data_IF_433015111716
#
_entry.id   IF_433015111716
#
_cell.length_a   1.000
_cell.length_b   1.000
_cell.length_c   1.000
_cell.angle_alpha   90.00
_cell.angle_beta   90.00
_cell.angle_gamma   90.00
#
_symmetry.space_group_name_H-M   'P 1'
#
loop_
_entity.id
_entity.type
_entity.pdbx_description
1 polymer ?
#
# COMPACT_ATOMS: atom_id res chain seq x y z
N UNK A 1 -21.65 19.81 9.37
CA UNK A 1 -20.41 19.62 10.43
C UNK A 1 -18.67 19.24 10.44
N UNK A 2 -17.99 19.83 10.99
CA UNK A 2 -16.64 20.28 10.40
C UNK A 2 -15.74 19.13 10.14
N UNK A 3 -15.84 18.09 10.97
CA UNK A 3 -15.91 16.85 10.89
C UNK A 3 -16.09 15.58 9.48
N UNK A 4 -17.20 16.01 8.90
CA UNK A 4 -17.34 15.89 7.59
C UNK A 4 -16.79 16.47 6.98
N UNK A 5 -16.24 17.51 6.75
CA UNK A 5 -15.74 18.46 5.72
C UNK A 5 -14.34 18.10 5.67
N UNK A 6 -13.31 17.05 6.41
CA UNK A 6 -12.17 16.77 6.73
C UNK A 6 -11.37 17.86 7.37
N UNK A 7 -12.01 19.07 8.21
CA UNK A 7 -11.02 19.95 9.29
C UNK A 7 -10.72 19.35 10.50
N UNK A 8 -9.55 19.69 10.44
CA UNK A 8 -8.83 19.15 11.87
C UNK A 8 -9.11 20.15 13.09
N UNK A 9 -9.81 18.96 14.04
CA UNK A 9 -10.59 19.63 15.28
C UNK A 9 -9.59 19.04 16.41
N UNK A 10 -8.04 18.60 16.28
CA UNK A 10 -7.59 18.15 17.70
C UNK A 10 -7.01 19.26 18.18
N UNK A 11 -6.57 18.99 19.19
CA UNK A 11 -6.06 20.27 20.37
C UNK A 11 -4.61 20.21 20.46
N UNK A 12 -3.57 19.00 19.32
CA UNK A 12 -2.14 19.25 19.10
C UNK A 12 -1.96 18.23 17.47
N UNK A 13 -1.37 18.57 17.15
CA UNK A 13 -1.41 17.74 15.87
C UNK A 13 -0.60 16.59 15.93
N UNK A 14 -0.45 15.49 15.16
CA UNK A 14 0.50 14.32 14.64
C UNK A 14 1.57 14.58 14.44
N UNK A 15 2.40 13.85 15.37
CA UNK A 15 3.90 13.98 15.03
C UNK A 15 4.17 13.36 13.74
N UNK A 16 5.05 14.55 13.22
CA UNK A 16 5.23 14.38 11.69
C UNK A 16 4.73 15.57 10.76
N UNK A 17 3.71 16.27 11.72
CA UNK A 17 2.58 17.28 10.95
C UNK A 17 2.57 18.78 11.73
N UNK A 18 2.89 19.92 11.64
CA UNK A 18 1.93 21.33 12.45
C UNK A 18 0.39 21.81 11.80
N UNK A 19 -0.01 22.66 12.67
CA UNK A 19 -1.20 23.15 11.97
C UNK A 19 -0.31 24.34 11.32
N UNK A 20 -1.14 24.71 10.08
CA UNK A 20 -0.96 25.37 9.67
C UNK A 20 -1.20 27.06 9.99
N UNK A 21 0.11 28.37 10.35
CA UNK A 21 -0.64 29.26 10.66
C UNK A 21 -1.77 29.87 9.85
N UNK A 22 -1.85 29.96 9.01
CA UNK A 22 -3.03 30.74 8.35
C UNK A 22 -4.52 30.12 8.82
N UNK A 23 -4.43 28.68 8.81
CA UNK A 23 -5.65 27.39 8.96
C UNK A 23 -5.41 26.47 9.81
N UNK A 24 -5.95 27.30 11.62
CA UNK A 24 -5.53 25.90 12.66
C UNK A 24 -6.65 24.83 12.22
N UNK A 25 -7.32 24.62 11.54
CA UNK A 25 -7.98 23.20 10.83
C UNK A 25 -7.29 22.45 9.90
N UNK A 26 -6.32 23.14 9.06
CA UNK A 26 -5.46 22.52 8.16
C UNK A 26 -4.04 21.88 9.21
N UNK A 27 -3.58 20.95 8.54
CA UNK A 27 -2.61 20.16 9.10
C UNK A 27 -1.42 20.18 7.49
N UNK A 28 -0.03 20.76 7.78
CA UNK A 28 1.16 20.78 7.21
C UNK A 28 2.62 20.14 7.83
N UNK A 29 3.20 19.48 6.60
CA UNK A 29 4.44 18.46 7.04
C UNK A 29 5.20 19.74 7.61
N UNK A 30 5.63 18.99 9.06
CA UNK A 30 7.02 19.51 9.08
C UNK A 30 8.22 18.42 8.95
N UNK A 31 9.00 19.33 8.20
CA UNK A 31 10.18 18.63 7.97
C UNK A 31 11.30 17.55 8.86
N UNK A 32 11.47 18.42 9.91
CA UNK A 32 12.33 17.26 11.25
C UNK A 32 11.79 16.00 11.32
N UNK A 33 10.35 16.46 12.11
CA UNK A 33 9.25 15.31 12.42
C UNK A 33 8.69 14.51 11.66
N UNK A 34 8.36 14.68 10.12
CA UNK A 34 8.23 13.72 9.13
C UNK A 34 9.79 13.02 8.46
N UNK A 35 10.42 12.99 8.54
CA UNK A 35 11.86 12.06 8.61
C UNK A 35 11.89 11.48 9.48
N UNK A 36 11.95 11.38 10.79
CA UNK A 36 11.61 10.52 11.55
C UNK A 36 10.37 9.48 11.03
N UNK A 37 9.35 9.99 10.82
CA UNK A 37 8.47 9.35 10.14
C UNK A 37 8.50 7.96 9.36
N UNK A 38 9.03 8.78 8.29
CA UNK A 38 9.49 8.48 7.26
C UNK A 38 10.51 6.91 7.58
N UNK A 39 11.56 7.56 8.32
CA UNK A 39 12.68 6.18 8.36
C UNK A 39 11.85 5.37 9.67
N UNK A 40 10.76 5.41 10.36
CA UNK A 40 10.36 4.40 10.77
C UNK A 40 9.40 3.53 10.10
N UNK A 41 8.66 3.90 9.11
CA UNK A 41 8.17 3.01 7.89
C UNK A 41 9.08 2.26 7.19
N UNK A 42 10.63 2.98 6.50
CA UNK A 42 11.37 2.73 5.93
C UNK A 42 11.89 1.08 6.51
N UNK A 43 12.24 1.49 8.08
CA UNK A 43 12.63 0.45 9.35
C UNK A 43 11.79 -0.56 9.06
N UNK A 44 10.59 -0.68 9.23
CA UNK A 44 9.21 -1.52 9.23
C UNK A 44 9.13 -2.25 7.85
N UNK A 45 9.25 -1.72 6.64
CA UNK A 45 9.52 -2.44 5.72
C UNK A 45 10.81 -3.32 5.34
N UNK A 46 11.90 -2.98 6.00
CA UNK A 46 13.15 -4.09 6.21
C UNK A 46 13.22 -4.92 7.29
N UNK A 47 11.70 -5.08 7.86
CA UNK A 47 11.71 -6.58 8.98
C UNK A 47 12.68 -5.98 10.42
N UNK A 48 12.40 -4.79 10.45
CA UNK A 48 12.80 -4.26 12.12
C UNK A 48 11.85 -4.39 12.75
N UNK A 49 11.82 -5.06 13.93
CA UNK A 49 10.29 -4.87 14.81
C UNK A 49 10.36 -3.81 15.53
N UNK A 50 9.20 -3.76 15.94
CA UNK A 50 8.88 -1.95 16.60
C UNK A 50 9.22 -1.85 17.76
N UNK A 51 10.11 -2.54 18.77
CA UNK A 51 10.96 -2.90 19.62
C UNK A 51 11.88 -1.90 19.78
N UNK A 52 12.83 -3.26 18.02
CA UNK A 52 13.97 -2.77 17.52
C UNK A 52 14.32 -1.47 17.35
N UNK A 53 12.87 -1.04 16.35
CA UNK A 53 13.40 0.46 15.97
C UNK A 53 12.79 1.89 17.04
N UNK A 54 12.54 1.32 18.22
CA UNK A 54 12.40 2.09 19.05
C UNK A 54 13.66 2.33 20.18
N UNK A 55 14.30 1.10 20.13
CA UNK A 55 16.21 1.10 20.33
C UNK A 55 17.14 1.82 19.44
N UNK A 56 16.68 2.14 18.42
CA UNK A 56 17.71 2.61 17.25
C UNK A 56 17.25 4.29 17.22
N UNK A 57 15.99 5.04 17.17
CA UNK A 57 15.29 5.59 17.52
C UNK A 57 16.04 6.15 18.78
N UNK A 58 16.13 5.95 20.60
CA UNK A 58 17.05 5.83 21.42
C UNK A 58 18.06 5.77 21.02
N UNK A 59 19.20 5.27 20.59
CA UNK A 59 20.37 4.78 20.70
C UNK A 59 20.63 6.18 19.54
N UNK A 60 20.45 6.64 18.37
CA UNK A 60 20.57 7.94 17.67
C UNK A 60 19.89 9.52 18.71
N UNK A 61 19.27 9.18 19.86
CA UNK A 61 19.20 10.33 20.82
C UNK A 61 17.76 11.23 20.13
N UNK A 62 17.17 10.25 19.55
CA UNK A 62 15.80 11.27 18.93
C UNK A 62 15.14 11.26 20.18
N UNK A 63 14.46 12.43 20.40
CA UNK A 63 13.16 12.60 20.96
C UNK A 63 11.77 12.10 20.49
N UNK A 64 11.01 11.57 21.79
CA UNK A 64 9.98 10.80 21.49
C UNK A 64 8.87 11.93 21.29
N UNK A 65 7.80 11.75 20.61
CA UNK A 65 6.50 13.00 20.34
C UNK A 65 5.83 13.67 21.28
N UNK A 66 6.21 13.39 22.68
CA UNK A 66 5.92 13.89 24.11
C UNK A 66 7.00 14.59 24.02
N UNK A 67 7.94 14.46 24.14
CA UNK A 67 8.91 15.59 24.75
C UNK A 67 9.15 16.23 23.43
N UNK A 68 9.23 16.01 22.18
CA UNK A 68 9.14 17.50 21.20
C UNK A 68 8.19 18.07 20.84
N UNK A 69 6.67 17.80 21.68
CA UNK A 69 5.81 18.48 22.23
C UNK A 69 5.86 19.54 22.96
N UNK A 70 6.38 18.83 24.31
CA UNK A 70 7.17 19.95 25.00
C UNK A 70 7.73 21.30 25.02
N UNK A 71 9.14 20.71 24.74
CA UNK A 71 9.87 21.23 24.09
C UNK A 71 9.33 22.82 23.34
N UNK A 72 8.44 22.58 22.23
CA UNK A 72 7.51 23.18 21.48
C UNK A 72 6.85 24.62 22.44
N UNK A 73 6.37 24.31 23.59
CA UNK A 73 5.71 24.50 24.15
C UNK A 73 4.40 24.19 25.12
N UNK A 74 3.94 23.04 23.90
CA UNK A 74 2.58 22.22 24.60
C UNK A 74 2.32 21.81 25.59
N UNK A 75 1.51 22.40 26.19
CA UNK A 75 1.13 21.26 27.86
C UNK A 75 0.49 19.85 27.52
N UNK A 76 1.34 18.76 27.63
CA UNK A 76 0.41 17.89 28.13
C UNK A 76 0.24 17.94 29.42
N UNK A 77 -0.77 17.32 29.74
CA UNK A 77 -1.83 17.22 30.96
C UNK A 77 -1.24 15.78 31.41
N UNK A 78 -0.60 15.02 30.72
CA UNK A 78 -0.34 13.69 31.19
C UNK A 78 1.27 14.25 31.93
N UNK A 79 1.37 13.56 33.31
CA UNK A 79 2.35 13.83 34.44
C UNK A 79 3.17 12.86 33.23
N UNK A 80 4.53 13.37 33.06
CA UNK A 80 5.50 12.91 32.18
C UNK A 80 6.02 11.69 32.64
N UNK A 81 5.14 10.43 32.75
CA UNK A 81 5.92 8.84 33.14
C UNK A 81 6.93 8.89 32.59
N UNK A 82 7.99 8.96 31.89
CA UNK A 82 8.86 8.87 31.34
C UNK A 82 10.09 10.17 30.69
N UNK A 83 10.58 10.58 31.88
CA UNK A 83 11.58 11.60 32.43
C UNK A 83 12.76 12.08 31.55
N UNK A 84 13.16 10.47 30.93
CA UNK A 84 14.11 10.40 29.57
C UNK A 84 13.58 10.76 28.13
N UNK A 85 12.59 11.08 27.89
CA UNK A 85 11.64 11.00 27.00
C UNK A 85 12.20 10.01 25.93
N UNK A 86 12.08 8.70 26.27
CA UNK A 86 12.49 7.81 24.99
C UNK A 86 11.38 7.18 24.59
N UNK A 87 11.82 6.91 23.21
CA UNK A 87 10.61 6.03 22.38
C UNK A 87 10.46 4.72 23.02
N UNK A 88 9.22 4.20 23.08
CA UNK A 88 8.80 3.16 23.34
C UNK A 88 8.09 2.21 22.21
N UNK A 89 7.72 0.80 22.10
CA UNK A 89 6.88 -0.01 20.77
C UNK A 89 5.73 0.28 21.11
N UNK A 90 5.16 1.03 21.95
CA UNK A 90 3.95 1.39 21.84
C UNK A 90 3.37 2.66 20.91
N UNK A 91 4.48 3.80 21.09
CA UNK A 91 4.10 4.64 20.21
C UNK A 91 5.02 4.46 19.02
N UNK A 92 5.87 3.54 18.44
CA UNK A 92 6.21 3.19 17.36
C UNK A 92 5.16 2.68 16.78
N UNK A 93 3.91 1.46 17.25
CA UNK A 93 2.84 0.93 16.84
C UNK A 93 2.11 2.02 16.23
N UNK A 94 1.80 2.90 17.29
CA UNK A 94 0.93 3.74 17.16
C UNK A 94 1.11 4.62 16.29
N UNK A 95 2.57 4.75 15.34
CA UNK A 95 3.05 5.99 14.43
C UNK A 95 2.35 4.73 13.06
N UNK A 96 2.66 3.55 13.36
CA UNK A 96 2.36 2.60 12.19
C UNK A 96 1.27 2.25 11.80
N UNK A 97 0.30 2.39 12.62
CA UNK A 97 -0.96 2.09 12.36
C UNK A 97 -2.17 3.41 12.18
N UNK A 98 -1.59 4.39 12.16
CA UNK A 98 -2.21 6.26 12.01
C UNK A 98 -2.16 6.35 10.55
N UNK A 99 -3.39 5.77 9.44
CA UNK A 99 -4.00 6.37 8.32
C UNK A 99 -3.77 7.88 8.05
N UNK A 100 -3.81 8.50 9.23
CA UNK A 100 -3.34 9.92 9.29
C UNK A 100 -2.11 10.23 8.30
N UNK A 101 -0.74 9.69 7.92
CA UNK A 101 0.55 9.61 7.67
C UNK A 101 0.29 9.57 5.57
N UNK A 102 -1.44 9.59 5.43
CA UNK A 102 -1.12 8.48 3.81
C UNK A 102 -2.14 9.95 3.48
N UNK A 103 -2.47 10.71 4.36
CA UNK A 103 -3.08 12.08 3.80
C UNK A 103 -4.92 12.00 3.82
N UNK A 104 -5.39 10.82 4.41
CA UNK A 104 -6.62 10.71 5.47
C UNK A 104 -6.79 11.57 6.81
N UNK A 105 -7.64 12.27 6.47
CA UNK A 105 -8.26 12.50 7.86
C UNK A 105 -8.97 11.42 8.84
N UNK A 106 -8.92 10.97 9.87
CA UNK A 106 -9.47 9.62 10.65
C UNK A 106 -9.83 10.46 11.75
N UNK A 107 -11.43 10.90 11.92
CA UNK A 107 -11.46 11.35 13.33
C UNK A 107 -13.08 11.05 14.39
N UNK A 108 -13.29 11.16 15.45
CA UNK A 108 -14.09 10.32 16.36
C UNK A 108 -13.97 9.13 16.59
N UNK A 109 -12.52 8.64 16.63
CA UNK A 109 -12.47 7.44 17.33
C UNK A 109 -13.22 7.55 18.71
N UNK A 110 -13.06 8.15 19.22
CA UNK A 110 -13.43 8.19 20.98
C UNK A 110 -14.46 9.16 20.94
N UNK A 111 -15.95 8.87 21.82
CA UNK A 111 -16.89 9.88 21.85
C UNK A 111 -16.91 10.10 23.40
N UNK A 112 -17.28 11.28 24.21
CA UNK A 112 -17.65 11.39 25.64
C UNK A 112 -18.97 10.80 25.67
N UNK A 113 -19.77 10.13 26.82
CA UNK A 113 -20.82 9.68 27.16
C UNK A 113 -21.86 10.22 27.21
N UNK A 114 -21.59 11.74 28.00
CA UNK A 114 -22.74 12.90 28.12
C UNK A 114 -21.48 13.71 28.04
N UNK A 115 -21.90 15.13 27.92
CA UNK A 115 -21.83 16.83 27.75
C UNK A 115 -20.58 17.01 29.40
N UNK A 116 -21.51 15.88 30.52
CA UNK A 116 -21.37 16.41 31.81
C UNK A 116 -20.14 15.06 32.50
N UNK A 117 -19.79 14.38 31.60
CA UNK A 117 -19.11 13.14 31.78
C UNK A 117 -17.37 13.22 31.56
N UNK A 118 -16.61 12.37 32.06
CA UNK A 118 -15.00 12.89 31.47
C UNK A 118 -15.07 11.53 30.80
N UNK A 119 -16.04 10.20 30.97
CA UNK A 119 -15.80 8.92 30.39
C UNK A 119 -15.58 8.82 28.83
N UNK A 120 -14.79 8.80 28.24
CA UNK A 120 -14.72 8.34 26.77
C UNK A 120 -15.14 6.72 26.43
N UNK A 121 -16.06 6.75 25.52
CA UNK A 121 -16.06 5.14 24.55
C UNK A 121 -15.34 5.20 23.28
N UNK A 122 -14.80 4.20 23.09
CA UNK A 122 -13.81 4.31 21.78
C UNK A 122 -15.11 3.82 20.92
N UNK A 123 -15.22 4.25 20.00
CA UNK A 123 -16.20 3.95 18.56
C UNK A 123 -15.77 3.07 17.68
N UNK A 124 -16.76 2.18 17.00
CA UNK A 124 -16.44 1.06 16.47
C UNK A 124 -16.13 1.66 14.61
N UNK A 125 -15.01 0.73 13.92
CA UNK A 125 -14.44 1.70 12.95
C UNK A 125 -15.59 2.50 12.39
N UNK A 126 -16.41 1.72 11.49
CA UNK A 126 -17.82 2.14 11.11
C UNK A 126 -17.78 3.31 10.78
N UNK A 127 -17.98 4.06 12.49
CA UNK A 127 -18.41 5.30 12.55
C UNK A 127 -17.79 6.50 12.77
N UNK A 128 -16.40 6.22 12.04
CA UNK A 128 -15.14 6.93 12.28
C UNK A 128 -15.49 7.96 11.04
N UNK A 129 -15.16 9.44 10.94
CA UNK A 129 -15.17 10.21 9.82
C UNK A 129 -13.81 9.94 9.35
N UNK A 130 -14.15 9.39 8.15
CA UNK A 130 -12.73 9.54 7.03
C UNK A 130 -12.82 10.13 5.74
N UNK A 131 -11.92 11.21 5.91
CA UNK A 131 -12.25 12.04 4.68
C UNK A 131 -10.96 12.11 4.06
N UNK A 132 -10.84 11.62 2.38
CA UNK A 132 -9.22 11.66 1.88
C UNK A 132 -8.74 12.88 1.27
N UNK A 133 -7.34 13.15 1.01
CA UNK A 133 -7.11 14.48 0.53
C UNK A 133 -7.09 15.91 1.14
N UNK A 134 -6.96 15.52 2.38
CA UNK A 134 -7.53 16.72 3.37
C UNK A 134 -6.24 17.62 3.76
N UNK A 135 -4.82 16.93 3.66
CA UNK A 135 -3.20 17.53 3.67
C UNK A 135 -2.38 16.54 3.35
N UNK A 136 -1.07 16.85 3.25
CA UNK A 136 -0.08 16.35 2.35
C UNK A 136 0.56 14.92 3.02
N UNK A 137 0.59 13.89 2.56
CA UNK A 137 1.11 12.74 2.75
C UNK A 137 2.31 12.36 2.90
N UNK A 138 2.69 12.12 4.63
CA UNK A 138 4.65 12.29 4.59
C UNK A 138 4.95 10.65 3.96
N UNK A 139 3.42 9.86 3.49
CA UNK A 139 4.09 8.05 3.20
C UNK A 139 2.45 7.98 2.26
N UNK A 140 3.48 7.02 1.10
CA UNK A 140 2.26 6.56 0.06
C UNK A 140 1.12 5.84 0.95
N UNK A 141 0.41 5.69 0.13
CA UNK A 141 -0.56 4.67 0.31
C UNK A 141 -0.59 3.16 0.39
N UNK A 142 0.45 2.76 -0.54
CA UNK A 142 0.94 1.35 -0.88
C UNK A 142 1.92 1.13 0.23
N UNK A 143 2.46 2.17 0.58
CA UNK A 143 3.76 1.45 1.68
C UNK A 143 2.98 1.77 2.99
N UNK A 144 2.40 2.61 3.10
CA UNK A 144 1.21 2.00 4.93
C UNK A 144 0.44 0.89 4.63
N UNK A 145 0.00 0.13 3.24
CA UNK A 145 -0.44 -1.08 3.08
C UNK A 145 0.39 -2.09 2.97
N UNK A 146 1.71 -2.24 2.63
CA UNK A 146 2.54 -2.92 3.22
C UNK A 146 2.97 -3.39 4.40
N UNK A 147 3.16 -2.07 4.77
CA UNK A 147 3.62 -2.28 6.36
C UNK A 147 2.70 -2.73 7.25
N UNK A 148 1.14 -2.37 6.91
CA UNK A 148 -0.15 -3.39 7.54
C UNK A 148 -0.17 -4.52 7.45
N UNK A 149 -0.36 -4.84 6.00
CA UNK A 149 0.00 -6.42 5.71
C UNK A 149 1.48 -7.54 6.60
N UNK A 150 2.72 -6.58 6.49
CA UNK A 150 3.69 -7.16 7.11
C UNK A 150 3.48 -6.87 8.55
N UNK A 151 2.76 -6.10 9.49
CA UNK A 151 2.67 -6.30 10.78
C UNK A 151 1.85 -7.28 11.24
N UNK A 152 0.52 -7.33 9.79
CA UNK A 152 -0.43 -8.47 10.51
C UNK A 152 -0.10 -10.25 10.38
N UNK A 153 1.11 -10.44 9.84
CA UNK A 153 1.82 -11.37 9.63
C UNK A 153 2.40 -11.36 11.10
N UNK A 154 1.85 -12.60 11.49
CA UNK A 154 2.10 -13.18 12.77
C UNK A 154 3.57 -13.86 12.98
N UNK A 155 4.77 -12.56 13.15
CA UNK A 155 6.20 -13.01 13.36
C UNK A 155 6.69 -13.02 15.07
N UNK A 156 7.93 -13.88 15.20
CA UNK A 156 8.60 -13.43 16.05
C UNK A 156 10.05 -12.75 15.75
N UNK A 157 10.39 -11.86 16.69
CA UNK A 157 11.69 -11.00 16.00
C UNK A 157 12.93 -12.18 16.70
N UNK A 158 13.82 -12.84 16.08
CA UNK A 158 14.56 -13.42 16.12
C UNK A 158 15.98 -13.38 17.46
N UNK A 159 15.39 -12.35 18.43
CA UNK A 159 16.60 -11.49 19.80
C UNK A 159 17.39 -10.10 18.99
N UNK A 160 17.39 -10.89 17.53
CA UNK A 160 18.52 -9.65 17.05
C UNK A 160 17.22 -8.02 16.75
N UNK A 161 16.61 -8.24 16.94
CA UNK A 161 15.33 -7.17 16.60
C UNK A 161 14.80 -7.17 15.06
N UNK A 162 15.30 -8.29 14.24
CA UNK A 162 14.95 -8.10 12.67
C UNK A 162 13.93 -9.67 12.78
N UNK A 163 12.94 -9.14 11.60
CA UNK A 163 12.51 -10.81 10.94
C UNK A 163 13.18 -10.90 9.61
N UNK A 164 13.31 -12.64 9.42
CA UNK A 164 13.27 -13.30 8.34
C UNK A 164 12.72 -12.90 7.51
N UNK A 165 13.36 -12.55 6.04
CA UNK A 165 12.15 -12.58 4.97
C UNK A 165 11.10 -13.58 4.59
N UNK A 166 10.88 -14.88 4.88
CA UNK A 166 9.82 -15.56 4.74
C UNK A 166 9.30 -15.74 6.64
N UNK A 167 9.07 -14.88 6.72
CA UNK A 167 8.52 -14.84 8.65
C UNK A 167 6.91 -14.80 8.54
N UNK A 168 6.21 -15.66 8.52
CA UNK A 168 4.67 -15.85 9.06
C UNK A 168 4.33 -16.27 7.75
N UNK A 169 4.50 -16.81 6.61
CA UNK A 169 4.56 -17.29 5.38
C UNK A 169 4.74 -18.62 5.18
N UNK A 170 5.44 -19.26 5.93
CA UNK A 170 6.02 -20.61 6.06
C UNK A 170 4.76 -20.93 7.04
N UNK A 171 4.14 -22.71 5.89
CA UNK A 171 3.57 -23.23 6.82
C UNK A 171 3.77 -24.79 6.87
N UNK A 172 3.73 -25.50 7.56
CA UNK A 172 3.39 -27.10 8.04
C UNK A 172 2.36 -27.69 6.69
N UNK A 173 2.64 -28.73 5.82
CA UNK A 173 2.22 -28.78 5.08
C UNK A 173 0.82 -29.71 5.56
N UNK A 174 1.13 -30.81 6.43
CA UNK A 174 0.26 -31.65 6.98
C UNK A 174 -0.66 -31.19 8.53
N UNK A 175 -0.08 -29.98 9.49
CA UNK A 175 -0.67 -30.14 10.50
C UNK A 175 -1.47 -28.18 10.08
N UNK A 176 -0.81 -26.99 8.89
CA UNK A 176 -1.49 -26.06 9.15
C UNK A 176 -0.41 -25.12 9.65
N UNK A 177 -0.21 -25.93 10.76
CA UNK A 177 0.35 -24.61 11.09
C UNK A 177 1.85 -23.87 10.82
N UNK A 178 2.53 -22.70 11.66
CA UNK A 178 3.27 -21.70 11.25
C UNK A 178 4.99 -22.52 11.93
N UNK A 179 5.53 -22.31 10.60
CA UNK A 179 6.68 -22.51 10.76
C UNK A 179 7.70 -21.77 11.77
N UNK A 180 8.21 -22.13 12.95
CA UNK A 180 8.63 -21.29 13.84
C UNK A 180 10.72 -21.45 13.11
N UNK A 181 11.52 -20.13 13.36
CA UNK A 181 12.63 -19.79 13.25
C UNK A 181 13.57 -20.77 14.86
N UNK A 182 14.39 -21.80 14.34
CA UNK A 182 15.21 -22.33 15.37
C UNK A 182 16.61 -22.37 14.77
N UNK A 183 17.63 -22.59 15.66
CA UNK A 183 18.91 -22.33 15.33
C UNK A 183 19.25 -23.89 15.97
N UNK A 184 20.55 -24.22 15.29
CA UNK A 184 21.46 -25.25 15.70
C UNK A 184 22.26 -25.27 17.10
N UNK A 185 21.97 -24.01 18.14
CA UNK A 185 22.34 -23.94 18.93
C UNK A 185 24.50 -23.68 19.33
N UNK A 186 24.35 -23.40 18.22
CA UNK A 186 26.18 -23.14 17.88
C UNK A 186 26.59 -21.14 17.43
N UNK A 187 27.35 -20.90 18.21
CA UNK A 187 27.26 -19.30 18.11
C UNK A 187 28.40 -19.36 17.15
N UNK A 188 28.93 -18.26 16.21
CA UNK A 188 29.30 -17.64 15.35
C UNK A 188 29.40 -17.97 13.74
N UNK A 189 30.26 -18.29 13.16
CA UNK A 189 29.93 -18.29 11.55
C UNK A 189 29.51 -19.48 11.18
N UNK A 190 29.35 -20.77 12.31
CA UNK A 190 28.66 -21.84 12.08
C UNK A 190 27.25 -21.87 12.73
N UNK A 191 26.50 -20.74 12.33
CA UNK A 191 25.39 -20.65 13.01
C UNK A 191 24.39 -20.85 11.61
N UNK A 192 23.81 -21.80 11.96
CA UNK A 192 22.40 -22.36 11.15
C UNK A 192 21.63 -22.01 11.55
N UNK A 193 20.52 -21.76 10.79
CA UNK A 193 18.72 -21.67 10.84
C UNK A 193 18.12 -21.95 9.92
N UNK A 194 17.39 -23.37 11.19
CA UNK A 194 16.53 -23.83 10.19
C UNK A 194 14.66 -23.10 10.86
N UNK A 195 13.71 -23.65 10.19
CA UNK A 195 12.42 -23.44 10.06
C UNK A 195 11.74 -25.16 10.49
N UNK A 196 10.93 -24.79 11.94
CA UNK A 196 10.44 -25.86 12.24
C UNK A 196 8.98 -25.40 12.68
N UNK A 197 8.28 -26.91 12.36
CA UNK A 197 6.85 -26.92 12.70
C UNK A 197 6.51 -26.53 13.77
N UNK A 198 5.85 -25.45 14.48
CA UNK A 198 5.37 -25.14 15.39
C UNK A 198 4.47 -25.70 16.34
N UNK A 199 3.43 -26.44 15.67
CA UNK A 199 2.35 -27.49 16.22
C UNK A 199 3.76 -28.47 17.10
N UNK A 200 4.60 -28.90 16.43
CA UNK A 200 5.73 -30.36 16.75
C UNK A 200 6.40 -29.56 17.99
N UNK A 201 7.33 -28.37 18.07
CA UNK A 201 7.88 -27.74 18.67
C UNK A 201 7.10 -27.32 19.94
N UNK A 202 6.19 -27.46 20.22
CA UNK A 202 5.21 -26.60 21.12
C UNK A 202 4.99 -28.01 21.74
N UNK A 203 4.63 -28.91 20.99
CA UNK A 203 3.87 -29.91 21.62
C UNK A 203 4.67 -30.97 22.43
N UNK A 204 4.63 -31.35 23.81
CA UNK A 204 4.99 -31.51 24.95
C UNK A 204 5.59 -33.10 24.66
N UNK A 205 5.50 -33.96 25.64
CA UNK A 205 5.76 -35.43 25.14
C UNK A 205 4.91 -35.85 24.52
N UNK A 206 3.46 -36.01 23.95
CA UNK A 206 2.32 -36.57 22.99
C UNK A 206 2.92 -35.35 21.65
N UNK A 207 3.50 -35.70 20.78
CA UNK A 207 3.36 -34.69 19.17
C UNK A 207 2.83 -34.77 18.47
N UNK A 208 1.97 -33.57 18.50
CA UNK A 208 0.81 -33.37 17.32
C UNK A 208 0.72 -33.24 16.01
N UNK A 209 2.17 -33.51 15.48
CA UNK A 209 2.59 -32.96 14.27
C UNK A 209 3.83 -34.42 13.98
N UNK A 210 4.47 -34.19 12.91
CA UNK A 210 5.67 -35.19 12.51
C UNK A 210 7.04 -33.95 12.41
N UNK A 211 7.92 -34.47 12.15
CA UNK A 211 9.42 -33.70 12.67
C UNK A 211 10.05 -33.08 11.01
N UNK A 212 8.81 -31.84 10.40
CA UNK A 212 9.20 -30.80 9.47
C UNK A 212 10.09 -30.25 9.94
N UNK A 213 10.91 -29.97 8.94
CA UNK A 213 12.32 -28.69 9.16
C UNK A 213 12.67 -29.20 7.68
N UNK A 214 13.11 -27.57 7.50
CA UNK A 214 14.00 -26.88 6.43
C UNK A 214 15.08 -26.06 6.99
N UNK A 215 16.12 -26.00 6.05
CA UNK A 215 16.77 -25.30 6.73
C UNK A 215 17.09 -23.55 5.59
N UNK A 216 16.40 -22.42 6.24
CA UNK A 216 16.41 -21.06 6.43
C UNK A 216 16.72 -20.73 4.79
N UNK A 217 18.11 -20.83 4.86
CA UNK A 217 19.05 -20.35 3.68
C UNK A 217 18.40 -21.14 2.19
N UNK A 218 18.12 -22.42 2.38
CA UNK A 218 17.90 -23.00 1.15
C UNK A 218 16.82 -22.71 0.98
N UNK A 219 15.63 -22.64 1.66
CA UNK A 219 14.09 -22.09 1.66
C UNK A 219 14.50 -20.50 0.84
N UNK A 220 15.16 -20.13 1.31
CA UNK A 220 15.54 -18.43 0.55
C UNK A 220 15.66 -18.24 -0.66
N UNK A 221 16.96 -19.66 -1.13
CA UNK A 221 17.83 -19.93 -2.56
C UNK A 221 16.31 -20.48 -3.74
N UNK A 222 15.60 -21.33 -2.71
CA UNK A 222 14.50 -22.06 -3.69
C UNK A 222 13.32 -21.11 -4.22
N UNK A 223 13.73 -20.04 -3.12
CA UNK A 223 12.27 -19.11 -3.49
C UNK A 223 12.82 -18.24 -4.56
N UNK A 224 14.04 -18.11 -4.46
CA UNK A 224 14.71 -16.91 -5.18
C UNK A 224 14.67 -17.28 -6.31
N UNK A 225 15.18 -18.78 -6.78
CA UNK A 225 15.66 -19.44 -7.97
C UNK A 225 14.11 -19.14 -8.59
N UNK A 226 13.15 -19.67 -7.92
CA UNK A 226 11.80 -20.07 -8.49
C UNK A 226 11.20 -18.79 -8.88
N UNK A 227 11.04 -17.85 -8.28
CA UNK A 227 10.59 -16.52 -8.79
C UNK A 227 11.86 -15.74 -9.96
N UNK A 228 12.95 -16.23 -10.00
CA UNK A 228 13.84 -15.49 -11.58
C UNK A 228 12.99 -16.55 -12.70
N UNK A 229 12.56 -17.86 -12.55
CA UNK A 229 12.48 -18.42 -13.01
C UNK A 229 11.05 -18.21 -13.45
N UNK A 230 10.25 -17.55 -12.76
CA UNK A 230 8.93 -17.05 -12.97
C UNK A 230 8.82 -15.62 -13.87
N UNK A 231 10.26 -15.02 -13.23
CA UNK A 231 9.93 -13.75 -14.00
C UNK A 231 10.91 -14.39 -15.93
N UNK A 232 11.56 -14.86 -15.73
CA UNK A 232 12.49 -15.39 -17.16
C UNK A 232 11.03 -16.08 -17.99
N UNK A 233 10.43 -16.72 -17.46
CA UNK A 233 9.01 -17.12 -18.11
C UNK A 233 8.17 -16.31 -19.13
N UNK A 234 7.73 -15.76 -17.88
CA UNK A 234 6.34 -14.13 -17.97
C UNK A 234 7.18 -13.55 -18.79
N UNK A 235 8.67 -12.95 -18.75
CA UNK A 235 8.56 -11.82 -19.81
C UNK A 235 9.41 -12.38 -20.68
N UNK A 236 9.84 -13.64 -21.09
CA UNK A 236 9.99 -14.03 -22.34
C UNK A 236 8.99 -14.20 -23.45
N UNK A 237 7.77 -14.84 -22.93
CA UNK A 237 6.82 -14.77 -23.52
C UNK A 237 6.52 -13.71 -23.71
N UNK A 238 6.10 -12.48 -23.18
CA UNK A 238 5.16 -11.23 -22.94
C UNK A 238 5.96 -9.70 -23.81
N UNK A 239 5.94 -9.45 -25.01
CA UNK A 239 5.38 -8.44 -25.62
C UNK A 239 3.81 -8.29 -24.86
N UNK A 240 3.43 -9.09 -23.89
CA UNK A 240 1.78 -8.78 -23.94
C UNK A 240 1.38 -7.41 -23.45
N UNK A 241 0.20 -6.66 -23.37
CA UNK A 241 -0.04 -5.72 -22.93
C UNK A 241 -0.37 -5.73 -21.75
N UNK A 242 0.42 -5.84 -20.66
CA UNK A 242 -0.52 -5.43 -19.25
C UNK A 242 -1.71 -4.95 -19.41
N UNK A 243 -2.59 -5.39 -18.94
CA UNK A 243 -3.85 -4.52 -18.23
C UNK A 243 -3.45 -3.31 -17.88
N UNK A 244 -3.58 -2.50 -18.01
CA UNK A 244 -2.79 -0.98 -17.42
C UNK A 244 -4.00 -1.47 -16.38
N UNK A 245 -3.46 -0.82 -14.71
CA UNK A 245 -4.52 -0.27 -13.44
C UNK A 245 -5.38 0.63 -14.03
N UNK A 246 -7.14 0.63 -13.79
CA UNK A 246 -7.52 1.10 -13.33
C UNK A 246 -7.86 2.81 -13.43
N UNK A 247 -7.58 3.47 -14.39
CA UNK A 247 -6.91 4.87 -14.25
C UNK A 247 -8.83 5.14 -14.12
N UNK A 248 -9.27 5.60 -13.42
CA UNK A 248 -10.44 6.27 -13.32
C UNK A 248 -10.01 7.51 -14.34
N UNK A 249 -9.37 8.45 -14.47
CA UNK A 249 -9.24 9.57 -15.47
C UNK A 249 -9.34 9.06 -17.03
N UNK A 250 -8.45 7.91 -17.20
CA UNK A 250 -8.33 7.45 -18.43
C UNK A 250 -10.14 6.63 -18.67
N UNK A 251 -10.37 6.01 -18.14
CA UNK A 251 -12.30 5.38 -18.33
C UNK A 251 -12.93 6.14 -18.60
N UNK A 252 -12.96 7.65 -17.57
CA UNK A 252 -13.89 8.57 -17.68
C UNK A 252 -13.48 9.48 -19.19
N UNK A 253 -12.46 9.47 -19.49
CA UNK A 253 -11.70 10.07 -20.92
C UNK A 253 -12.39 9.21 -21.97
N UNK A 254 -12.24 7.94 -22.05
CA UNK A 254 -13.02 7.13 -22.83
C UNK A 254 -14.76 7.07 -22.99
N UNK A 255 -14.99 6.60 -22.03
CA UNK A 255 -16.45 7.15 -22.09
C UNK A 255 -16.87 8.13 -22.40
N UNK A 256 -16.37 9.75 -22.69
CA UNK A 256 -16.50 10.45 -22.89
C UNK A 256 -16.30 10.86 -24.51
N UNK A 257 -15.45 10.05 -25.03
CA UNK A 257 -14.88 9.85 -26.67
C UNK A 257 -15.99 8.68 -26.95
N UNK A 258 -16.40 7.82 -26.31
CA UNK A 258 -18.04 7.19 -27.05
C UNK A 258 -18.84 7.55 -26.94
N UNK A 259 -19.31 8.90 -26.12
CA UNK A 259 -20.32 9.61 -25.73
C UNK A 259 -20.43 10.47 -26.99
N UNK A 260 -19.08 11.23 -27.06
CA UNK A 260 -19.12 12.51 -28.21
C UNK A 260 -19.31 11.43 -29.99
N UNK A 261 -18.54 10.62 -30.43
CA UNK A 261 -18.43 10.10 -31.50
C UNK A 261 -19.71 9.02 -31.54
N UNK A 262 -20.76 8.74 -30.92
CA UNK A 262 -21.91 8.27 -31.04
C UNK A 262 -23.16 10.21 -31.06
N UNK A 263 -22.92 10.90 -30.49
CA UNK A 263 -23.58 12.08 -30.96
C UNK A 263 -22.70 12.52 -32.15
N UNK A 264 -21.95 12.45 -32.85
CA UNK A 264 -21.37 12.90 -34.07
C UNK A 264 -21.62 12.06 -35.06
N UNK A 265 -22.11 10.95 -35.17
CA UNK A 265 -22.55 9.62 -35.94
C UNK A 265 -24.41 10.20 -35.86
N UNK A 266 -24.68 10.50 -34.88
CA UNK A 266 -26.55 10.94 -34.89
C UNK A 266 -26.58 12.40 -35.82
N UNK A 267 -25.22 13.40 -35.46
CA UNK A 267 -25.94 14.38 -36.04
C UNK A 267 -25.32 14.39 -37.62
N UNK A 268 -24.21 13.47 -38.01
CA UNK A 268 -24.05 13.34 -39.53
C UNK A 268 -25.30 12.40 -40.20
N UNK A 269 -26.07 11.75 -39.35
CA UNK A 269 -27.29 10.81 -40.17
C UNK A 269 -28.53 12.15 -39.52
N UNK A 270 -28.39 13.37 -39.00
CA UNK A 270 -29.47 14.12 -39.20
C UNK A 270 -29.03 14.59 -40.48
N UNK A 271 -27.87 15.63 -40.46
CA UNK A 271 -27.36 15.94 -41.80
C UNK A 271 -27.61 15.15 -42.97
N UNK A 272 -27.97 14.11 -43.30
CA UNK A 272 -27.68 12.86 -44.16
C UNK A 272 -29.89 13.46 -44.37
N UNK A 273 -30.51 13.42 -43.50
CA UNK A 273 -31.92 13.42 -43.60
C UNK A 273 -32.38 14.72 -43.84
N UNK A 274 -31.36 15.67 -43.51
CA UNK A 274 -31.59 17.23 -44.44
C UNK A 274 -31.81 17.46 -45.44
N UNK A 275 -30.55 16.94 -46.12
CA UNK A 275 -30.50 16.62 -47.49
C UNK A 275 -31.66 16.39 -47.90
N UNK A 276 -31.92 15.13 -48.13
CA UNK A 276 -33.28 14.40 -48.17
C UNK A 276 -34.55 15.26 -48.09
N UNK A 277 -34.93 15.95 -47.16
CA UNK A 277 -35.93 16.51 -46.61
C UNK A 277 -35.53 17.74 -47.82
N UNK A 278 -34.65 18.29 -48.07
CA UNK A 278 -34.82 19.33 -49.14
C UNK A 278 -35.18 18.73 -50.63
N UNK A 279 -34.55 17.96 -50.45
CA UNK A 279 -34.79 17.19 -51.84
C UNK A 279 -36.05 16.81 -52.47
N UNK A 280 -36.44 16.81 -51.13
CA UNK A 280 -38.35 16.01 -51.00
C UNK A 280 -39.33 17.11 -51.47
N UNK A 281 -38.76 18.93 -50.93
CA UNK A 281 -39.55 19.83 -50.90
C UNK A 281 -40.07 20.29 -49.61
N UNK A 282 -39.77 19.62 -48.77
CA UNK A 282 -40.85 19.80 -47.13
C UNK A 282 -39.54 21.03 -46.88
N UNK A 283 -38.42 21.19 -47.43
CA UNK A 283 -37.54 22.79 -46.78
C UNK A 283 -37.49 24.04 -47.76
N UNK A 284 -37.59 25.11 -47.22
CA UNK A 284 -37.53 26.01 -47.79
C UNK A 284 -35.86 26.51 -48.17
N UNK A 285 -35.38 27.13 -49.01
CA UNK A 285 -33.91 27.12 -49.61
C UNK A 285 -33.11 28.01 -47.94
N UNK A 286 -33.92 28.72 -47.66
CA UNK A 286 -33.40 29.80 -46.68
C UNK A 286 -33.27 28.92 -44.99
N UNK A 287 -34.19 28.13 -44.95
CA UNK A 287 -34.62 26.98 -43.87
C UNK A 287 -33.47 26.24 -43.69
N UNK A 288 -33.17 25.45 -45.05
CA UNK A 288 -31.97 24.63 -45.14
C UNK A 288 -30.67 25.17 -44.85
N UNK A 289 -30.63 26.54 -45.37
CA UNK A 289 -29.10 27.31 -44.98
C UNK A 289 -28.77 27.70 -43.66
N UNK A 290 -29.82 27.66 -43.33
CA UNK A 290 -29.60 28.53 -41.60
C UNK A 290 -29.40 27.31 -40.55
N UNK A 291 -30.06 25.87 -40.78
CA UNK A 291 -29.97 24.62 -40.24
C UNK A 291 -28.75 23.94 -40.59
N UNK A 292 -28.43 23.59 -41.71
CA UNK A 292 -27.00 23.21 -42.55
C UNK A 292 -25.59 23.70 -41.87
N UNK A 293 -25.94 25.09 -41.42
CA UNK A 293 -24.72 25.88 -40.75
C UNK A 293 -24.86 25.76 -39.19
N UNK A 294 -25.70 25.26 -38.71
CA UNK A 294 -25.51 24.96 -37.51
C UNK A 294 -25.06 23.82 -37.01
N UNK A 295 -25.64 22.95 -38.05
CA UNK A 295 -24.85 21.34 -37.71
C UNK A 295 -23.37 21.53 -37.87
N UNK A 296 -23.12 21.88 -39.37
CA UNK A 296 -21.39 22.14 -39.24
C UNK A 296 -21.15 22.72 -38.30
N UNK A 297 -21.33 23.86 -37.58
CA UNK A 297 -20.86 24.31 -36.67
C UNK A 297 -20.47 23.64 -35.52
N UNK A 298 -21.76 22.88 -35.20
CA UNK A 298 -21.86 21.34 -34.53
C UNK A 298 -20.96 20.63 -34.24
N UNK A 299 -20.84 20.51 -35.48
CA UNK A 299 -20.14 18.93 -36.18
C UNK A 299 -18.45 19.12 -35.37
N UNK A 300 -17.96 20.72 -35.93
CA UNK A 300 -16.75 20.85 -35.82
C UNK A 300 -16.46 21.23 -34.34
N UNK A 301 -17.56 21.86 -33.60
CA UNK A 301 -16.55 21.43 -32.26
C UNK A 301 -16.41 20.20 -31.84
N UNK A 302 -17.21 19.33 -32.08
CA UNK A 302 -17.82 17.51 -31.62
C UNK A 302 -16.07 17.23 -32.16
N UNK A 303 -15.73 17.41 -33.52
CA UNK A 303 -14.56 17.00 -34.07
C UNK A 303 -13.18 17.34 -33.13
N UNK A 304 -13.32 18.64 -33.13
CA UNK A 304 -12.57 19.65 -32.02
C UNK A 304 -11.98 18.85 -30.38
N UNK A 305 -13.01 18.15 -30.09
CA UNK A 305 -13.17 17.72 -28.69
C UNK A 305 -12.60 16.71 -28.61
N UNK A 306 -12.96 16.12 -29.85
CA UNK A 306 -12.28 14.51 -29.78
C UNK A 306 -10.56 14.64 -30.06
N UNK A 307 -10.39 15.14 -30.95
CA UNK A 307 -9.31 15.25 -31.49
C UNK A 307 -7.98 15.51 -30.09
N UNK A 308 -8.73 16.50 -29.08
CA UNK A 308 -8.34 17.15 -27.83
C UNK A 308 -8.03 15.66 -26.86
N UNK A 309 -9.18 14.94 -26.66
CA UNK A 309 -9.02 13.84 -25.60
C UNK A 309 -8.25 13.16 -26.47
N UNK A 310 -7.90 12.64 -27.77
CA UNK A 310 -6.77 11.19 -28.48
C UNK A 310 -5.60 12.36 -28.55
N UNK A 311 -5.32 13.23 -27.96
CA UNK A 311 -3.99 14.08 -27.24
C UNK A 311 -4.08 13.67 -26.04
N UNK A 312 -4.71 13.79 -25.48
CA UNK A 312 -5.09 13.68 -23.58
C UNK A 312 -4.47 12.31 -23.23
N UNK A 313 -4.96 11.37 -24.10
CA UNK A 313 -5.10 9.61 -23.91
C UNK A 313 -3.60 9.36 -24.77
N UNK A 314 -3.10 10.05 -25.57
CA UNK A 314 -1.25 9.87 -26.48
C UNK A 314 -0.39 10.31 -25.69
N UNK A 315 -0.82 11.59 -24.37
CA UNK A 315 0.39 11.68 -23.68
C UNK A 315 0.15 11.17 -22.61
N UNK A 316 -0.93 10.27 -21.94
CA UNK A 316 -0.92 9.41 -20.43
C UNK A 316 -0.48 8.31 -21.74
N UNK A 317 -0.23 7.58 -22.62
CA UNK A 317 0.30 6.40 -23.04
C UNK A 317 1.93 6.54 -23.45
N UNK A 318 2.90 7.78 -23.02
CA UNK A 318 4.22 7.41 -23.31
C UNK A 318 4.57 6.44 -22.14
N UNK A 319 5.73 5.74 -22.83
CA UNK A 319 6.32 4.73 -22.06
C UNK A 319 7.42 4.57 -20.88
N UNK A 320 6.68 5.31 -20.24
CA UNK A 320 7.67 6.09 -18.87
C UNK A 320 7.04 4.79 -17.97
N UNK A 321 5.84 4.46 -18.14
CA UNK A 321 5.49 3.30 -16.81
C UNK A 321 6.17 1.87 -17.24
N UNK A 322 5.85 1.67 -18.74
CA UNK A 322 6.64 0.06 -18.85
C UNK A 322 7.90 -0.06 -19.31
N UNK A 323 8.65 1.02 -19.16
CA UNK A 323 10.36 0.85 -19.38
C UNK A 323 10.83 0.83 -17.95
N UNK A 324 10.23 2.05 -16.99
CA UNK A 324 10.48 1.94 -15.23
C UNK A 324 10.16 0.30 -14.83
N UNK A 325 9.08 -0.25 -15.38
CA UNK A 325 8.63 -1.95 -14.56
C UNK A 325 9.38 -2.21 -14.75
N UNK A 326 9.95 -2.22 -16.53
CA UNK A 326 10.86 -2.82 -16.56
C UNK A 326 12.37 -2.82 -15.41
N UNK A 327 13.21 -2.07 -15.66
CA UNK A 327 13.97 -1.40 -15.49
C UNK A 327 13.90 -1.95 -13.84
N UNK A 328 12.98 -1.76 -13.08
CA UNK A 328 12.79 -2.39 -11.69
C UNK A 328 12.80 -3.85 -11.68
N UNK A 329 11.84 -4.65 -12.81
CA UNK A 329 12.00 -5.87 -12.50
C UNK A 329 13.44 -6.93 -13.21
N UNK A 330 13.93 -6.26 -13.60
CA UNK A 330 15.37 -6.79 -13.97
C UNK A 330 16.33 -6.44 -12.59
N UNK A 331 15.99 -4.60 -12.07
CA UNK A 331 16.85 -4.75 -10.99
C UNK A 331 16.41 -6.09 -9.65
N UNK A 332 15.28 -6.10 -9.54
CA UNK A 332 14.12 -6.89 -8.86
C UNK A 332 15.31 -8.42 -8.97
N UNK A 333 15.52 -8.95 -9.91
CA UNK A 333 16.08 -9.99 -10.62
C UNK A 333 17.86 -10.17 -10.18
N UNK A 334 18.43 -8.96 -9.81
CA UNK A 334 19.78 -9.11 -9.72
C UNK A 334 19.98 -9.03 -8.36
N UNK A 335 18.65 -8.90 -7.15
CA UNK A 335 19.09 -9.57 -6.05
C UNK A 335 19.71 -10.42 -5.72
N UNK A 336 20.71 -10.23 -4.42
CA UNK A 336 21.17 -11.94 -4.29
C UNK A 336 20.56 -11.81 -3.15
N UNK A 337 19.76 -11.32 -2.37
CA UNK A 337 18.96 -11.02 -1.18
C UNK A 337 17.41 -10.74 -1.38
N UNK A 338 16.50 -11.71 -0.21
CA UNK A 338 15.05 -11.66 -0.66
C UNK A 338 14.37 -10.45 0.10
N UNK A 339 14.25 -9.06 0.20
CA UNK A 339 13.43 -8.40 0.66
C UNK A 339 12.43 -8.56 1.46
N UNK A 340 11.95 -8.39 2.05
CA UNK A 340 10.65 -9.17 3.09
C UNK A 340 9.65 -8.52 2.32
N UNK A 341 9.45 -7.29 1.94
CA UNK A 341 8.65 -6.52 1.57
C UNK A 341 8.35 -7.17 0.04
N UNK A 342 9.08 -7.74 -0.38
CA UNK A 342 9.03 -7.87 -1.79
C UNK A 342 8.30 -9.92 -1.28
N UNK A 343 8.45 -10.51 -0.89
CA UNK A 343 8.41 -11.80 0.04
C UNK A 343 7.20 -11.49 0.17
N UNK A 344 6.56 -10.49 1.21
CA UNK A 344 5.09 -10.34 1.52
C UNK A 344 3.84 -9.92 0.30
N UNK A 345 4.87 -9.07 -0.58
CA UNK A 345 3.76 -8.51 -1.95
C UNK A 345 3.98 -9.47 -2.49
N UNK A 346 4.66 -10.49 -3.08
CA UNK A 346 4.61 -11.91 -4.12
C UNK A 346 3.95 -13.24 -3.78
N UNK A 347 4.35 -13.82 -2.51
CA UNK A 347 3.60 -15.22 -1.65
C UNK A 347 2.44 -14.91 -1.31
N UNK A 348 1.77 -15.85 -1.49
CA UNK A 348 0.66 -15.84 -0.32
C UNK A 348 0.55 -16.86 0.69
N UNK A 349 1.96 -18.01 0.43
CA UNK A 349 1.92 -18.84 1.73
C UNK A 349 3.13 -20.08 1.11
N UNK A 350 3.66 -20.33 1.80
CA UNK A 350 4.74 -21.79 1.34
C UNK A 350 4.18 -22.70 2.84
N UNK A 351 4.10 -24.09 1.08
CA UNK A 351 4.05 -24.84 2.49
C UNK A 351 5.24 -25.90 2.64
N UNK A 352 5.69 -27.03 3.34
CA UNK A 352 6.75 -27.41 3.78
C UNK A 352 5.90 -29.17 4.23
N UNK A 353 6.23 -30.05 3.20
CA UNK A 353 6.11 -31.48 3.52
C UNK A 353 7.35 -32.00 4.54
N UNK A 354 6.69 -33.06 4.09
CA UNK A 354 7.76 -33.97 5.08
C UNK A 354 8.90 -34.52 4.32
N UNK A 355 10.38 -34.38 5.05
CA UNK A 355 11.44 -35.00 4.60
C UNK A 355 11.13 -36.21 4.27
N UNK A 356 11.37 -37.15 3.07
CA UNK A 356 11.92 -38.03 2.97
C UNK A 356 13.18 -38.89 3.52
N UNK A 357 13.48 -39.75 4.78
CA UNK A 357 14.37 -40.52 5.14
C UNK A 357 15.03 -40.96 3.96
N UNK A 358 14.85 -41.66 3.19
CA UNK A 358 15.39 -42.24 2.01
C UNK A 358 15.87 -41.68 1.23
N UNK A 359 15.27 -40.53 0.45
CA UNK A 359 15.99 -39.74 -0.44
C UNK A 359 16.48 -38.58 -0.18
N UNK A 360 15.84 -37.96 1.44
CA UNK A 360 16.40 -36.60 1.43
C UNK A 360 15.51 -35.77 0.57
N UNK A 361 14.93 -36.23 -0.38
CA UNK A 361 13.62 -35.11 -0.91
C UNK A 361 12.54 -34.66 0.21
N UNK A 362 12.33 -33.16 -0.23
CA UNK A 362 11.27 -32.21 0.89
C UNK A 362 10.45 -31.84 -0.44
N UNK A 363 9.23 -32.08 -0.35
CA UNK A 363 8.20 -31.09 -1.20
C UNK A 363 8.08 -29.86 -0.60
N UNK A 364 8.02 -28.87 -1.13
CA UNK A 364 8.13 -27.76 -0.68
C UNK A 364 7.16 -26.86 -1.86
N UNK A 365 5.58 -26.38 -1.85
CA UNK A 365 5.08 -25.95 -2.73
C UNK A 365 4.58 -24.29 -2.36
N UNK A 366 5.00 -23.29 -3.28
CA UNK A 366 4.99 -21.80 -2.68
C UNK A 366 4.01 -21.46 -3.60
N UNK A 367 2.95 -20.95 -3.23
CA UNK A 367 1.75 -20.25 -3.61
C UNK A 367 1.84 -18.76 -3.46
N UNK A 368 1.85 -18.28 -4.94
CA UNK A 368 1.68 -16.61 -5.27
C UNK A 368 0.59 -15.98 -5.33
N UNK A 369 0.27 -15.29 -5.45
CA UNK A 369 -0.81 -14.11 -5.58
C UNK A 369 -1.16 -13.33 -6.34
N UNK A 370 -0.03 -13.53 -7.18
CA UNK A 370 -0.50 -13.09 -9.14
C UNK A 370 -0.80 -14.59 -9.79
#
# INVERSE_FOLDING_TARGET
MKRRQGQYIGGFPVYGYQKDPKNKNHLIIEPEAAEVVRQIFQWALEGHGKQNIAFMLNSRGIVNPTRYKAERGWSCNHPIKNDYGLWNKTTVWRILHNEMYTGVMVQGRTKKVSYKSKTLITMPQEQWFRVEGTHEAIIDRKTFQTVQKLMALRSREDGTGMVHPLAGLVKCMDCGSTMSKTSNGKKGPKQVYYLRCKLYADSGEEKLCTRHSIRLDRLIDLVLERLRHYVQNYYTLEEMELPQPRDTKRDVLLQEQKALTAQLEKRSAALKNLYLDKVSGVLSEGQFVDLNQDFLAEKSRLERRLSQIDEELAEQEQPRQQTDLMEKAQELLKLDTLPRELAVMLIQKIEIGEQDPDTGQQEVKIHWKF
#
